data_IF_001013644333
#
_entry.id   IF_001013644333
#
_cell.length_a   1.000
_cell.length_b   1.000
_cell.length_c   1.000
_cell.angle_alpha   90.00
_cell.angle_beta   90.00
_cell.angle_gamma   90.00
#
_symmetry.space_group_name_H-M   'P 1'
#
loop_
_entity.id
_entity.type
_entity.pdbx_description
1 polymer ?
#
# COMPACT_ATOMS: atom_id res chain seq x y z
N UNK A 1 -17.81 -17.29 13.59
CA UNK A 1 -16.65 -17.85 14.68
C UNK A 1 -15.60 -17.94 14.00
N UNK A 2 -15.51 -19.14 13.30
CA UNK A 2 -14.47 -20.02 12.39
C UNK A 2 -13.67 -19.15 11.28
N UNK A 3 -14.91 -18.62 10.37
CA UNK A 3 -14.38 -17.12 9.70
C UNK A 3 -13.95 -16.05 10.04
N UNK A 4 -14.28 -15.40 10.62
CA UNK A 4 -13.41 -14.54 12.00
C UNK A 4 -11.96 -14.99 12.35
N UNK A 5 -12.08 -15.87 12.88
CA UNK A 5 -10.93 -16.19 13.31
C UNK A 5 -9.76 -16.84 12.07
N UNK A 6 -10.07 -16.98 11.01
CA UNK A 6 -9.99 -17.51 9.79
C UNK A 6 -9.23 -16.28 8.97
N UNK A 7 -9.59 -14.84 9.36
CA UNK A 7 -9.59 -13.74 8.76
C UNK A 7 -8.38 -13.08 9.59
N UNK A 8 -8.50 -13.11 11.39
CA UNK A 8 -7.65 -12.52 11.65
C UNK A 8 -6.07 -13.00 11.31
N UNK A 9 -5.90 -14.54 11.13
CA UNK A 9 -4.67 -15.00 10.75
C UNK A 9 -4.16 -14.88 9.48
N UNK A 10 -5.08 -15.02 8.56
CA UNK A 10 -4.69 -14.50 6.99
C UNK A 10 -4.61 -12.82 6.92
N UNK A 11 -4.67 -11.95 7.63
CA UNK A 11 -4.54 -10.72 7.85
C UNK A 11 -3.45 -10.47 8.67
N UNK A 12 -2.94 -11.26 9.72
CA UNK A 12 -1.76 -11.48 10.08
C UNK A 12 -0.50 -12.07 9.33
N UNK A 13 -0.90 -13.56 8.38
CA UNK A 13 0.16 -13.63 7.64
C UNK A 13 0.45 -12.79 6.75
N UNK A 14 -0.74 -12.12 5.85
CA UNK A 14 -0.48 -10.74 4.96
C UNK A 14 0.46 -10.02 5.59
N UNK A 15 0.39 -8.85 6.74
CA UNK A 15 1.20 -8.31 7.33
C UNK A 15 2.94 -8.70 7.62
N UNK A 16 3.04 -10.07 7.79
CA UNK A 16 4.60 -10.33 7.95
C UNK A 16 4.95 -10.45 6.75
N UNK A 17 4.15 -11.23 5.82
CA UNK A 17 4.93 -11.74 4.24
C UNK A 17 4.79 -10.10 3.66
N UNK A 18 4.43 -8.74 4.12
CA UNK A 18 4.50 -7.15 3.16
C UNK A 18 6.02 -7.21 3.21
N UNK A 19 6.19 -6.60 1.82
CA UNK A 19 7.41 -5.38 1.82
C UNK A 19 7.63 -4.04 2.74
N UNK A 20 8.71 -3.92 3.62
CA UNK A 20 8.31 -3.48 4.71
C UNK A 20 9.57 -2.27 4.22
N UNK A 21 9.94 -1.31 5.08
CA UNK A 21 10.81 -0.16 4.92
C UNK A 21 12.35 -0.62 4.88
N UNK A 22 13.09 -0.25 4.07
CA UNK A 22 14.47 -0.39 3.68
C UNK A 22 14.59 -1.86 3.46
N UNK A 23 13.63 -2.53 2.57
CA UNK A 23 13.85 -3.60 1.28
C UNK A 23 14.07 -2.86 0.29
N UNK A 24 14.88 -3.43 -0.52
CA UNK A 24 15.72 -2.62 -1.28
C UNK A 24 14.65 -3.77 -2.94
N UNK A 25 14.09 -2.83 -3.78
CA UNK A 25 13.57 -3.60 -4.57
C UNK A 25 14.01 -3.09 -6.14
N UNK A 26 14.14 -3.91 -6.87
CA UNK A 26 14.41 -4.13 -8.40
C UNK A 26 13.41 -3.35 -9.24
N UNK A 27 13.48 -2.64 -10.35
CA UNK A 27 12.16 -2.60 -11.42
C UNK A 27 11.21 -3.28 -11.48
N UNK A 28 11.63 -4.62 -11.63
CA UNK A 28 10.76 -5.38 -12.14
C UNK A 28 9.89 -5.98 -10.94
N UNK A 29 10.80 -6.43 -9.86
CA UNK A 29 9.80 -6.73 -8.42
C UNK A 29 8.53 -5.38 -8.21
N UNK A 30 9.23 -3.83 -8.41
CA UNK A 30 8.10 -2.85 -8.13
C UNK A 30 7.07 -2.99 -9.17
N UNK A 31 7.17 -3.56 -10.50
CA UNK A 31 6.69 -3.51 -11.22
C UNK A 31 5.52 -4.43 -11.17
N UNK A 32 5.61 -5.57 -10.25
CA UNK A 32 5.16 -7.08 -10.05
C UNK A 32 4.16 -6.55 -9.17
N UNK A 33 4.50 -5.67 -7.80
CA UNK A 33 3.53 -5.38 -7.37
C UNK A 33 2.14 -4.57 -7.37
N UNK A 34 3.16 -3.63 -8.64
CA UNK A 34 1.73 -2.25 -9.15
C UNK A 34 0.58 -3.29 -9.80
N UNK A 35 1.09 -4.83 -10.46
CA UNK A 35 -0.15 -5.66 -10.99
C UNK A 35 -0.74 -5.81 -10.38
N UNK A 36 0.03 -6.34 -9.08
CA UNK A 36 -0.91 -7.41 -8.40
C UNK A 36 -1.85 -6.58 -7.19
N UNK A 37 -1.77 -5.45 -6.96
CA UNK A 37 -2.35 -4.18 -6.61
C UNK A 37 -3.40 -3.85 -7.46
N UNK A 38 -3.01 -3.35 -9.07
CA UNK A 38 -4.24 -3.39 -9.88
C UNK A 38 -5.55 -4.70 -10.48
N UNK A 39 -4.85 -6.27 -10.17
CA UNK A 39 -5.81 -7.21 -9.61
C UNK A 39 -6.62 -7.40 -8.66
N UNK A 40 -6.54 -6.40 -7.62
CA UNK A 40 -7.54 -6.65 -6.44
C UNK A 40 -8.55 -5.66 -6.65
N UNK A 41 -9.74 -5.92 -6.61
CA UNK A 41 -11.00 -5.12 -6.50
C UNK A 41 -10.61 -3.92 -5.42
N UNK A 42 -10.48 -2.58 -6.07
CA UNK A 42 -10.01 -1.49 -5.39
C UNK A 42 -10.18 -1.31 -3.72
N UNK A 43 -8.91 -1.61 -2.85
CA UNK A 43 -9.21 -1.52 -1.76
C UNK A 43 -7.84 -0.23 -1.05
N UNK A 44 -8.38 1.10 -0.88
CA UNK A 44 -7.67 1.47 -0.68
C UNK A 44 -6.88 1.66 0.56
N UNK A 45 -7.04 0.41 1.02
CA UNK A 45 -6.12 0.31 2.78
C UNK A 45 -5.80 -0.97 3.09
N UNK A 46 -4.60 -1.22 3.53
CA UNK A 46 -4.00 -2.63 4.02
C UNK A 46 -5.70 -3.41 4.84
N UNK A 47 -5.64 -4.71 5.07
CA UNK A 47 -6.52 -5.76 5.84
C UNK A 47 -6.73 -4.93 7.59
N UNK A 48 -5.32 -4.47 7.68
CA UNK A 48 -5.41 -3.31 8.96
C UNK A 48 -5.89 -2.02 8.83
N UNK A 49 -6.47 -1.36 7.73
CA UNK A 49 -6.88 -0.19 8.22
C UNK A 49 -5.92 0.67 7.59
N UNK A 50 -4.74 0.78 7.26
CA UNK A 50 -3.77 1.87 7.28
C UNK A 50 -3.86 1.85 5.45
N UNK A 51 -3.76 3.15 5.24
CA UNK A 51 -3.86 3.54 3.68
C UNK A 51 -2.35 3.09 3.07
N UNK A 52 -2.74 2.73 1.50
CA UNK A 52 -1.57 2.03 1.04
C UNK A 52 -0.84 2.76 -0.33
N UNK A 53 -1.76 4.15 -0.29
CA UNK A 53 -1.50 4.80 -1.42
C UNK A 53 -2.05 6.46 -0.92
N UNK A 54 -1.25 7.27 -1.25
CA UNK A 54 -1.27 8.69 -0.82
C UNK A 54 -0.94 9.54 -2.64
N UNK A 55 -2.23 10.64 -3.14
CA UNK A 55 -1.96 11.11 -3.92
C UNK A 55 -1.45 12.74 -3.99
N UNK A 56 -0.02 13.40 -4.01
CA UNK A 56 0.23 14.33 -3.76
C UNK A 56 -0.28 15.08 -5.06
N UNK A 57 -1.05 16.03 -4.90
CA UNK A 57 -1.48 17.26 -6.19
C UNK A 57 -0.39 18.15 -6.56
N UNK A 58 0.01 18.39 -8.13
CA UNK A 58 1.19 19.47 -8.70
C UNK A 58 0.96 20.78 -7.05
N UNK A 59 -0.07 21.69 -7.23
CA UNK A 59 -0.04 22.79 -6.20
C UNK A 59 0.34 22.20 -4.78
N UNK A 60 0.01 20.72 -4.29
CA UNK A 60 0.37 20.35 -2.93
C UNK A 60 1.94 20.37 -2.92
N UNK A 61 2.18 19.67 -3.85
CA UNK A 61 3.45 19.72 -4.17
C UNK A 61 4.49 21.03 -4.13
N UNK A 62 4.37 21.81 -4.56
CA UNK A 62 4.68 23.22 -5.35
C UNK A 62 4.49 24.21 -3.59
N UNK A 63 3.32 23.82 -2.88
CA UNK A 63 3.16 24.39 -1.28
C UNK A 63 4.41 23.95 -0.79
N UNK A 64 4.32 22.10 -0.39
CA UNK A 64 5.76 22.16 0.59
C UNK A 64 7.10 22.29 -0.09
N UNK A 65 7.34 23.35 -1.05
CA UNK A 65 8.51 23.79 -1.94
C UNK A 65 8.43 25.20 -1.55
N UNK A 66 7.34 25.78 -0.62
CA UNK A 66 6.74 27.04 -0.78
C UNK A 66 7.10 28.39 -1.73
N UNK A 67 6.44 27.33 -2.88
CA UNK A 67 6.71 27.93 -4.22
C UNK A 67 5.08 28.09 -4.41
N UNK A 68 4.44 29.06 -3.67
CA UNK A 68 3.20 29.62 -4.11
C UNK A 68 2.44 29.90 -5.42
N UNK A 69 2.22 29.24 -5.99
CA UNK A 69 0.99 30.44 -7.32
C UNK A 69 0.18 30.74 -6.79
#
# INVERSE_FOLDING_TARGET
QVEDALDEVLITMACHSAVRAHHELGSAEISALFRDLDAIDFKANCPHGRPILLRLGESEIERLFKRSL
#
